data_IF_158119815276
#
_entry.id   IF_158119815276
#
_cell.length_a   1.000
_cell.length_b   1.000
_cell.length_c   1.000
_cell.angle_alpha   90.00
_cell.angle_beta   90.00
_cell.angle_gamma   90.00
#
_symmetry.space_group_name_H-M   'P 1'
#
loop_
_entity.id
_entity.type
_entity.pdbx_description
1 polymer ?
#
# COMPACT_ATOMS: atom_id res chain seq x y z
N UNK A 1 -41.56 -13.08 -17.48
CA UNK A 1 -41.19 -13.04 -16.56
C UNK A 1 -40.13 -13.74 -15.45
N UNK A 2 -40.30 -15.10 -15.53
CA UNK A 2 -38.52 -15.91 -14.94
C UNK A 2 -38.14 -15.94 -15.30
N UNK A 3 -37.39 -16.07 -17.00
CA UNK A 3 -36.26 -16.04 -17.41
C UNK A 3 -35.29 -14.88 -17.47
N UNK A 4 -36.48 -13.78 -17.30
CA UNK A 4 -35.82 -12.19 -17.44
C UNK A 4 -34.92 -12.10 -16.19
N UNK A 5 -35.97 -12.24 -14.73
CA UNK A 5 -35.21 -12.10 -13.32
C UNK A 5 -34.52 -13.37 -13.47
N UNK A 6 -34.37 -14.44 -13.54
CA UNK A 6 -32.77 -15.45 -13.75
C UNK A 6 -31.94 -15.11 -14.37
N UNK A 7 -31.70 -14.18 -15.84
CA UNK A 7 -30.66 -13.81 -16.58
C UNK A 7 -30.43 -12.42 -15.45
N UNK A 8 -32.04 -11.22 -15.26
CA UNK A 8 -30.48 -10.43 -14.62
C UNK A 8 -29.84 -11.30 -13.36
N UNK A 9 -30.51 -12.19 -12.61
CA UNK A 9 -29.75 -12.62 -11.25
C UNK A 9 -28.73 -13.17 -11.59
N UNK A 10 -28.07 -13.85 -12.73
CA UNK A 10 -26.59 -14.47 -13.53
C UNK A 10 -26.36 -13.75 -13.45
N UNK A 11 -26.34 -12.33 -14.20
CA UNK A 11 -25.69 -10.86 -14.83
C UNK A 11 -25.03 -10.50 -13.61
N UNK A 12 -25.86 -10.04 -12.41
CA UNK A 12 -25.78 -9.78 -11.29
C UNK A 12 -25.15 -10.43 -10.42
N UNK A 13 -24.82 -11.87 -10.68
CA UNK A 13 -23.92 -12.96 -9.89
C UNK A 13 -22.96 -12.32 -10.70
N UNK A 14 -22.33 -12.76 -12.05
CA UNK A 14 -21.13 -12.76 -12.98
C UNK A 14 -20.64 -11.11 -12.65
N UNK A 15 -21.62 -10.01 -12.46
CA UNK A 15 -20.83 -8.78 -12.20
C UNK A 15 -20.10 -8.58 -10.82
N UNK A 16 -20.81 -9.38 -10.18
CA UNK A 16 -20.31 -9.25 -8.97
C UNK A 16 -19.09 -10.07 -8.46
N UNK A 17 -18.89 -11.01 -9.07
CA UNK A 17 -17.49 -12.30 -9.22
C UNK A 17 -16.55 -11.40 -9.98
N UNK A 18 -16.80 -10.60 -11.07
CA UNK A 18 -15.36 -10.45 -11.96
C UNK A 18 -15.17 -9.07 -11.26
N UNK A 19 -15.52 -8.25 -10.53
CA UNK A 19 -15.53 -6.66 -10.18
C UNK A 19 -14.65 -7.11 -8.66
N UNK A 20 -14.33 -8.39 -8.10
CA UNK A 20 -14.06 -8.27 -6.67
C UNK A 20 -12.95 -9.14 -6.70
N UNK A 21 -11.72 -8.89 -6.06
CA UNK A 21 -10.35 -9.97 -6.03
C UNK A 21 -10.66 -11.29 -5.74
N UNK A 22 -10.10 -12.20 -5.97
CA UNK A 22 -10.29 -13.67 -4.97
C UNK A 22 -9.77 -13.28 -3.73
N UNK A 23 -10.07 -14.22 -2.54
CA UNK A 23 -9.51 -13.88 -1.55
C UNK A 23 -8.09 -14.66 -1.54
N UNK A 24 -7.13 -13.55 -1.11
CA UNK A 24 -5.76 -13.75 -1.06
C UNK A 24 -5.48 -15.14 -0.22
N UNK A 25 -4.34 -16.16 -0.33
CA UNK A 25 -3.90 -16.77 0.64
C UNK A 25 -4.06 -16.84 2.05
N UNK A 26 -4.41 -17.16 2.92
CA UNK A 26 -4.27 -17.40 4.49
C UNK A 26 -2.64 -17.97 4.75
N UNK A 27 -1.72 -17.17 5.85
CA UNK A 27 -0.42 -18.03 5.83
C UNK A 27 -0.48 -18.90 6.31
N UNK A 28 -0.01 -19.85 5.83
CA UNK A 28 0.52 -21.32 6.80
C UNK A 28 -0.52 -22.10 6.08
N UNK A 29 -1.78 -21.46 5.75
CA UNK A 29 -2.67 -22.35 4.41
C UNK A 29 -1.66 -23.55 3.37
N UNK A 30 -2.24 -24.83 3.33
CA UNK A 30 -1.71 -25.31 2.04
C UNK A 30 -1.07 -24.68 0.73
N UNK A 31 -2.10 -23.86 0.45
CA UNK A 31 -1.52 -22.74 -0.54
C UNK A 31 -1.16 -21.38 -0.19
N UNK A 32 -0.57 -20.97 1.22
CA UNK A 32 -0.23 -19.88 1.51
C UNK A 32 1.26 -19.80 1.68
N UNK A 33 1.77 -18.38 1.82
CA UNK A 33 2.94 -18.21 2.33
C UNK A 33 3.08 -19.12 3.47
N UNK A 34 4.12 -19.46 3.44
CA UNK A 34 4.40 -19.72 4.83
C UNK A 34 5.42 -18.92 6.16
N UNK A 35 4.85 -19.37 7.14
CA UNK A 35 5.10 -17.94 8.31
C UNK A 35 6.60 -18.82 8.97
N UNK A 36 7.51 -17.54 8.54
CA UNK A 36 8.38 -17.08 8.97
C UNK A 36 9.19 -16.06 9.67
N UNK A 37 8.26 -15.44 9.46
CA UNK A 37 8.72 -13.99 9.79
C UNK A 37 7.91 -13.88 11.69
N UNK A 38 8.67 -12.90 12.22
CA UNK A 38 7.80 -12.24 13.29
C UNK A 38 6.59 -11.22 12.92
N UNK A 39 5.26 -11.61 13.87
CA UNK A 39 4.54 -11.22 13.56
C UNK A 39 3.20 -11.08 15.18
N UNK A 40 2.77 -9.76 14.60
CA UNK A 40 1.63 -9.20 15.90
C UNK A 40 0.39 -9.83 15.47
N UNK A 41 -0.43 -10.22 16.41
CA UNK A 41 -1.70 -10.33 16.36
C UNK A 41 -2.82 -9.18 16.70
N UNK A 42 -3.42 -8.74 15.86
CA UNK A 42 -4.10 -7.61 15.61
C UNK A 42 -5.32 -8.13 16.45
N UNK A 43 -6.30 -7.11 17.16
CA UNK A 43 -7.79 -7.61 17.62
C UNK A 43 -8.99 -7.84 16.99
N UNK A 44 -9.05 -7.77 15.97
CA UNK A 44 -9.50 -8.53 14.89
C UNK A 44 -8.97 -10.12 14.36
N UNK A 45 -7.79 -10.37 15.24
CA UNK A 45 -7.34 -11.78 14.75
C UNK A 45 -6.44 -12.00 13.75
N UNK A 46 -6.25 -10.70 12.41
CA UNK A 46 -5.48 -10.44 11.39
C UNK A 46 -3.99 -10.88 12.31
N UNK A 47 -2.98 -10.93 11.43
CA UNK A 47 -1.91 -11.14 11.98
C UNK A 47 -0.87 -9.64 10.92
N UNK A 48 0.00 -9.40 11.24
CA UNK A 48 0.69 -8.80 10.37
C UNK A 48 2.11 -8.42 11.20
N UNK A 49 2.76 -9.10 9.42
CA UNK A 49 4.46 -9.79 9.84
C UNK A 49 5.25 -8.37 9.80
N UNK A 50 6.08 -8.52 10.44
CA UNK A 50 7.25 -6.98 10.44
C UNK A 50 8.30 -7.97 10.59
N UNK A 51 9.59 -6.60 10.17
CA UNK A 51 10.88 -6.71 10.59
C UNK A 51 11.39 -5.29 11.19
N UNK A 52 11.98 -5.32 12.39
CA UNK A 52 13.04 -4.37 12.92
C UNK A 52 13.88 -4.78 12.27
N UNK A 53 15.09 -3.22 12.58
CA UNK A 53 16.12 -2.53 11.99
C UNK A 53 16.76 -1.30 13.05
N UNK A 54 17.86 -0.94 12.73
CA UNK A 54 18.44 -0.17 13.30
C UNK A 54 18.59 -0.89 15.11
N UNK A 55 18.81 0.12 15.72
CA UNK A 55 19.25 0.34 17.17
C UNK A 55 18.54 -0.15 18.36
N UNK A 56 18.19 -0.88 19.26
CA UNK A 56 17.05 -1.71 19.33
C UNK A 56 16.15 -0.62 20.66
N UNK A 57 15.12 -0.78 20.64
CA UNK A 57 13.64 -0.34 20.96
C UNK A 57 14.22 0.61 22.20
N UNK A 58 14.47 0.00 23.03
CA UNK A 58 14.82 0.62 24.55
C UNK A 58 15.73 1.70 24.94
N UNK A 59 16.81 1.48 23.80
CA UNK A 59 17.46 2.90 23.71
C UNK A 59 17.41 3.88 22.45
N UNK A 60 16.44 3.68 21.61
CA UNK A 60 16.12 4.60 20.45
C UNK A 60 15.66 5.99 20.64
N UNK A 61 16.41 6.94 20.23
CA UNK A 61 16.13 8.00 20.34
C UNK A 61 14.77 8.19 19.56
N UNK A 62 14.47 7.38 18.24
CA UNK A 62 13.21 7.95 17.26
C UNK A 62 12.88 6.28 16.54
N UNK A 63 11.43 6.12 16.99
CA UNK A 63 10.88 4.82 16.63
C UNK A 63 9.94 5.80 15.55
N UNK A 64 10.45 4.60 14.48
CA UNK A 64 9.34 5.01 13.25
C UNK A 64 8.89 3.76 12.58
N UNK A 65 7.87 3.71 12.08
CA UNK A 65 7.08 2.81 11.72
C UNK A 65 7.22 3.76 9.74
N UNK A 66 7.70 2.23 8.91
CA UNK A 66 7.84 2.21 7.87
C UNK A 66 6.91 1.92 6.59
N UNK A 67 6.02 2.68 5.66
CA UNK A 67 5.17 1.61 5.16
C UNK A 67 5.68 1.33 4.23
N UNK A 68 5.47 0.43 3.35
CA UNK A 68 6.23 -0.43 2.09
C UNK A 68 5.31 0.44 1.11
N UNK A 69 5.73 0.70 -0.36
CA UNK A 69 4.68 0.87 -1.66
C UNK A 69 4.31 -0.20 -2.14
N UNK A 70 4.30 -0.28 -3.55
CA UNK A 70 3.45 -1.71 -4.80
C UNK A 70 4.79 -2.64 -4.52
N UNK A 71 4.49 -3.79 -5.32
CA UNK A 71 5.37 -4.83 -5.53
C UNK A 71 6.49 -5.29 -4.07
N UNK A 72 6.28 -4.52 -3.23
CA UNK A 72 7.61 -4.52 -2.27
C UNK A 72 7.05 -5.31 -0.70
N UNK A 73 7.36 -5.36 0.26
CA UNK A 73 7.34 -5.92 1.83
C UNK A 73 8.15 -5.55 2.45
N UNK A 74 8.00 -5.72 4.02
CA UNK A 74 8.41 -5.70 5.00
C UNK A 74 10.12 -5.63 4.49
N UNK A 75 10.57 -6.07 4.00
CA UNK A 75 12.21 -6.30 3.76
C UNK A 75 12.39 -4.81 3.08
N UNK A 76 11.54 -4.04 2.15
CA UNK A 76 11.91 -3.26 1.72
C UNK A 76 11.79 -1.58 1.82
N UNK A 77 12.15 -1.56 3.44
CA UNK A 77 12.75 -0.38 4.28
C UNK A 77 13.40 0.43 3.54
N UNK A 78 13.89 1.63 2.37
CA UNK A 78 14.40 2.35 1.57
C UNK A 78 15.50 2.94 2.48
N UNK A 79 14.48 3.34 3.64
CA UNK A 79 15.27 4.14 4.87
C UNK A 79 16.41 3.02 5.47
N UNK A 80 15.80 1.98 5.90
CA UNK A 80 16.66 1.14 6.64
C UNK A 80 17.76 0.78 5.68
N UNK A 81 17.97 0.30 4.86
CA UNK A 81 18.90 -0.17 3.41
C UNK A 81 19.38 0.38 3.16
N UNK A 82 19.54 2.10 2.94
CA UNK A 82 20.50 2.90 2.08
C UNK A 82 20.74 3.61 3.08
N UNK A 83 20.70 4.05 4.25
CA UNK A 83 21.74 4.70 5.17
C UNK A 83 22.57 4.24 6.11
N UNK A 84 23.96 4.27 5.67
CA UNK A 84 24.83 4.02 6.62
C UNK A 84 24.69 3.37 7.83
N UNK A 85 25.04 2.48 8.19
CA UNK A 85 25.01 1.78 9.81
C UNK A 85 25.32 2.65 11.02
N UNK A 86 26.32 3.18 10.51
CA UNK A 86 26.61 4.69 11.31
C UNK A 86 25.97 5.93 11.76
N UNK A 87 25.11 5.99 10.75
CA UNK A 87 24.30 6.97 11.09
C UNK A 87 23.00 6.43 11.36
N UNK A 88 22.05 5.53 11.34
CA UNK A 88 21.47 4.68 12.11
C UNK A 88 21.40 4.74 13.22
N UNK A 89 23.15 4.66 13.25
CA UNK A 89 23.16 4.20 15.02
C UNK A 89 23.46 5.67 16.12
N UNK A 90 23.92 6.65 15.18
CA UNK A 90 24.38 8.29 15.81
C UNK A 90 22.77 9.05 16.14
N UNK A 91 21.91 8.33 15.29
CA UNK A 91 20.55 8.85 15.45
C UNK A 91 20.21 8.05 15.88
N UNK A 92 20.10 7.28 16.79
CA UNK A 92 19.37 6.35 17.57
C UNK A 92 17.92 5.83 16.63
N UNK A 93 17.94 5.43 15.59
CA UNK A 93 16.81 5.07 15.32
C UNK A 93 16.43 3.37 15.02
N UNK A 94 15.51 3.69 15.83
CA UNK A 94 14.67 2.42 15.04
C UNK A 94 13.25 2.19 14.47
N UNK A 95 13.25 1.35 13.63
CA UNK A 95 12.67 1.22 12.46
C UNK A 95 12.01 -0.26 11.97
N UNK A 96 10.68 0.18 12.40
CA UNK A 96 9.66 -1.33 11.77
C UNK A 96 9.25 -1.22 10.87
N UNK A 97 9.41 -2.02 9.55
CA UNK A 97 8.71 -1.85 8.53
C UNK A 97 7.95 -3.27 9.01
N UNK A 98 6.69 -3.32 8.03
CA UNK A 98 5.31 -4.02 8.21
C UNK A 98 4.71 -4.68 6.87
N UNK A 99 4.73 -5.46 6.74
CA UNK A 99 3.65 -6.20 5.39
C UNK A 99 2.80 -5.51 5.61
N UNK A 100 1.85 -5.10 4.57
CA UNK A 100 0.55 -4.19 4.98
C UNK A 100 -0.70 -5.68 4.35
N UNK A 101 -1.68 -5.34 4.44
CA UNK A 101 -2.76 -6.63 4.95
C UNK A 101 -3.02 -7.03 3.50
N UNK A 102 -2.23 -8.79 3.62
CA UNK A 102 -2.29 -9.68 2.25
C UNK A 102 -1.46 -9.08 1.51
N UNK A 103 -0.01 -8.73 2.19
CA UNK A 103 1.44 -8.46 1.60
C UNK A 103 2.26 -9.51 2.40
N UNK A 104 3.43 -10.19 1.46
CA UNK A 104 3.91 -11.11 2.37
C UNK A 104 3.33 -12.16 3.31
N UNK A 105 3.68 -11.88 4.45
CA UNK A 105 3.08 -12.68 5.77
C UNK A 105 2.30 -12.13 6.40
N UNK A 106 1.42 -11.28 6.28
CA UNK A 106 0.43 -10.42 7.03
C UNK A 106 -0.89 -10.79 6.38
N UNK A 107 -1.92 -11.27 7.06
CA UNK A 107 -3.12 -11.70 6.75
C UNK A 107 -3.98 -10.24 5.87
N UNK A 108 -4.53 -10.98 4.77
CA UNK A 108 -5.49 -10.02 4.11
C UNK A 108 -6.65 -9.42 4.76
N UNK A 109 -7.20 -7.96 4.51
CA UNK A 109 -7.80 -7.51 5.74
C UNK A 109 -9.45 -7.75 4.09
N UNK A 110 -10.05 -8.24 3.98
CA UNK A 110 -11.30 -8.04 3.21
C UNK A 110 -11.83 -7.26 3.75
N UNK A 111 -12.07 -6.09 4.47
CA UNK A 111 -12.68 -4.77 4.79
C UNK A 111 -12.18 -3.73 4.85
N UNK A 112 -10.56 -3.62 4.11
CA UNK A 112 -9.92 -2.55 4.27
C UNK A 112 -10.15 -1.36 3.77
N UNK A 113 -9.63 -0.34 4.46
CA UNK A 113 -10.26 0.76 4.98
C UNK A 113 -9.44 1.77 4.99
N UNK A 114 -9.01 3.10 4.42
CA UNK A 114 -8.05 4.11 5.09
C UNK A 114 -7.83 4.01 6.57
N UNK A 115 -8.84 3.83 7.67
CA UNK A 115 -9.09 3.87 8.59
C UNK A 115 -8.91 2.57 9.23
N UNK A 116 -8.93 1.69 9.11
CA UNK A 116 -8.23 0.34 9.52
C UNK A 116 -7.12 -0.15 9.35
N UNK A 117 -6.59 0.54 7.73
CA UNK A 117 -4.83 0.77 7.52
C UNK A 117 -4.24 1.98 8.82
N UNK A 118 -4.60 2.95 9.38
CA UNK A 118 -4.36 3.73 10.50
C UNK A 118 -4.40 3.09 11.16
N UNK A 119 -5.23 1.99 12.02
CA UNK A 119 -5.44 1.32 13.15
C UNK A 119 -4.79 0.10 13.16
N UNK A 120 -4.27 -0.43 12.08
CA UNK A 120 -3.29 -1.37 12.04
C UNK A 120 -2.10 -0.89 12.50
N UNK A 121 -1.29 0.17 11.80
CA UNK A 121 -0.17 0.87 12.42
C UNK A 121 -0.40 1.56 14.20
N UNK A 122 -1.20 1.82 14.36
CA UNK A 122 -1.51 2.50 15.80
C UNK A 122 -1.16 0.44 16.84
N UNK A 123 -2.26 -0.08 16.58
CA UNK A 123 -2.22 -1.46 17.33
C UNK A 123 -0.22 -2.29 16.84
N UNK A 124 0.09 -2.18 15.99
CA UNK A 124 1.82 -2.76 15.44
C UNK A 124 2.47 -1.64 16.19
N UNK A 125 2.33 -0.36 16.60
CA UNK A 125 3.03 1.11 17.50
C UNK A 125 2.57 0.16 19.26
N UNK A 126 1.53 0.07 19.61
CA UNK A 126 1.51 -0.08 20.96
C UNK A 126 1.54 -1.99 21.14
N UNK A 127 1.60 -2.84 20.60
CA UNK A 127 2.20 -4.43 20.51
C UNK A 127 3.78 -4.27 20.66
N UNK A 128 4.51 -3.40 19.95
CA UNK A 128 6.11 -3.52 19.97
C UNK A 128 6.69 -1.65 20.85
N UNK A 129 5.92 -1.78 22.08
CA UNK A 129 6.43 -0.66 22.93
C UNK A 129 6.65 0.16 22.18
N UNK A 130 6.13 0.63 21.10
CA UNK A 130 6.99 2.57 20.62
C UNK A 130 6.67 3.45 21.55
N UNK A 131 5.63 3.28 22.19
CA UNK A 131 5.24 4.31 23.33
C UNK A 131 4.00 5.20 22.82
N UNK A 132 3.74 6.41 23.78
CA UNK A 132 2.79 7.14 23.42
C UNK A 132 2.49 7.67 22.08
N UNK A 133 3.91 8.07 21.42
CA UNK A 133 4.00 8.69 19.69
C UNK A 133 4.86 7.75 19.06
N UNK A 134 4.75 8.41 17.68
CA UNK A 134 5.95 7.39 17.11
C UNK A 134 5.83 8.39 15.81
N UNK A 135 6.92 8.00 14.73
CA UNK A 135 7.07 8.53 13.54
C UNK A 135 6.60 7.70 12.77
N UNK A 136 6.27 8.18 11.51
CA UNK A 136 5.76 7.16 10.22
C UNK A 136 6.23 7.50 9.25
N UNK A 137 6.70 6.61 8.23
CA UNK A 137 7.36 7.30 6.71
C UNK A 137 6.76 6.07 5.88
N UNK A 138 6.67 6.93 4.66
CA UNK A 138 5.76 6.22 3.71
C UNK A 138 6.74 6.33 2.53
N UNK A 139 6.83 5.44 1.45
CA UNK A 139 6.90 5.24 0.36
C UNK A 139 6.02 4.91 -0.69
N UNK A 140 5.80 5.94 -1.71
CA UNK A 140 4.94 5.73 -3.38
C UNK A 140 3.47 5.03 -2.50
N UNK A 141 2.85 4.42 -3.18
CA UNK A 141 1.51 4.34 -2.38
C UNK A 141 1.33 3.99 -0.90
N UNK A 142 2.31 3.41 -0.30
CA UNK A 142 2.06 3.19 1.22
C UNK A 142 1.90 4.73 1.83
N UNK A 143 1.90 5.87 1.09
CA UNK A 143 1.79 7.35 1.54
C UNK A 143 -0.11 7.37 1.86
N UNK A 144 -1.03 6.67 1.15
CA UNK A 144 -2.45 6.76 1.94
C UNK A 144 -2.17 6.21 3.06
N UNK A 145 -1.60 5.15 3.91
CA UNK A 145 -1.60 4.80 4.85
C UNK A 145 -1.50 5.97 5.91
N UNK A 146 -0.28 6.38 5.42
CA UNK A 146 0.24 8.03 6.43
C UNK A 146 -0.76 9.06 6.20
N UNK A 147 -1.43 9.13 5.19
CA UNK A 147 -2.69 10.29 5.85
C UNK A 147 -3.81 9.91 5.97
N UNK A 148 -4.35 8.64 6.40
CA UNK A 148 -4.60 7.74 7.61
C UNK A 148 -4.38 8.03 8.71
N UNK A 149 -3.29 7.79 8.68
CA UNK A 149 -2.53 7.60 10.25
C UNK A 149 -3.03 9.44 10.64
N UNK A 150 -2.70 10.05 10.09
CA UNK A 150 -2.38 11.86 9.67
C UNK A 150 -4.42 11.90 10.29
N UNK A 151 -5.27 11.33 9.95
CA UNK A 151 -6.69 11.68 10.17
C UNK A 151 -7.04 10.95 11.49
N UNK A 152 -6.96 9.48 11.53
CA UNK A 152 -7.42 8.91 12.37
C UNK A 152 -6.50 8.26 13.46
N UNK A 153 -5.25 8.91 13.62
CA UNK A 153 -4.41 8.80 14.81
C UNK A 153 -3.53 9.91 15.45
N UNK A 154 -3.89 10.95 14.95
CA UNK A 154 -3.12 12.27 14.69
C UNK A 154 -2.31 12.27 15.90
N UNK A 155 -2.90 12.17 17.23
CA UNK A 155 -2.53 12.30 18.59
C UNK A 155 -1.24 11.01 18.95
N UNK A 156 -1.15 10.28 18.13
CA UNK A 156 -0.05 9.27 18.29
C UNK A 156 1.02 9.31 17.28
N UNK A 157 1.17 10.88 16.52
CA UNK A 157 2.25 10.85 15.74
C UNK A 157 3.04 12.05 16.63
N UNK A 158 4.84 11.75 16.31
CA UNK A 158 5.59 12.85 16.45
C UNK A 158 6.24 13.13 15.19
N UNK A 159 5.31 13.09 14.33
CA UNK A 159 5.86 13.26 12.91
C UNK A 159 5.43 12.20 11.56
N UNK A 160 4.79 12.98 10.37
CA UNK A 160 4.78 12.25 9.70
C UNK A 160 5.87 12.20 8.15
N UNK A 161 6.28 11.53 7.23
CA UNK A 161 7.06 11.56 6.01
C UNK A 161 6.76 10.76 4.80
N UNK A 162 6.32 11.52 3.70
CA UNK A 162 5.94 11.09 2.47
C UNK A 162 6.69 10.92 1.25
N UNK A 163 7.31 9.83 0.95
CA UNK A 163 8.25 9.58 -0.03
C UNK A 163 8.07 9.02 -1.40
N UNK A 164 7.83 9.92 -2.25
CA UNK A 164 7.53 9.87 -3.64
C UNK A 164 5.87 9.59 -3.88
N UNK A 165 5.02 9.96 -3.08
CA UNK A 165 3.24 9.30 -2.84
C UNK A 165 2.59 9.64 -3.57
N UNK A 166 1.62 8.34 -4.16
CA UNK A 166 1.10 8.48 -5.25
C UNK A 166 -0.14 9.73 -4.39
N UNK A 167 -0.70 10.29 -5.61
CA UNK A 167 -1.90 11.40 -4.97
C UNK A 167 -3.26 11.08 -5.39
N UNK A 168 -4.61 11.29 -4.90
CA UNK A 168 -5.67 11.33 -5.73
C UNK A 168 -5.87 13.01 -5.72
N UNK A 169 -5.90 13.29 -7.27
CA UNK A 169 -5.62 14.31 -8.04
C UNK A 169 -7.14 15.10 -7.87
N UNK A 170 -7.81 15.08 -7.13
CA UNK A 170 -9.43 15.11 -6.69
C UNK A 170 -9.35 15.77 -5.01
N UNK A 171 -7.97 15.57 -4.52
CA UNK A 171 -7.96 15.88 -3.04
C UNK A 171 -8.61 17.87 -2.98
N UNK A 172 -9.74 17.36 -1.86
CA UNK A 172 -9.97 19.28 -1.79
C UNK A 172 -8.60 20.19 -1.35
N UNK A 173 -7.59 19.37 -0.95
CA UNK A 173 -6.43 20.44 0.33
C UNK A 173 -5.21 20.62 -1.11
N UNK A 174 -5.53 19.96 -2.49
CA UNK A 174 -4.91 20.60 -3.55
C UNK A 174 -5.18 21.55 -4.19
N UNK A 175 -4.24 22.60 -4.69
CA UNK A 175 -4.57 23.53 -5.65
C UNK A 175 -5.20 22.44 -6.73
N UNK A 176 -6.45 23.28 -7.60
CA UNK A 176 -7.21 22.58 -8.56
C UNK A 176 -6.37 22.98 -9.84
N UNK A 177 -5.63 23.60 -9.88
CA UNK A 177 -4.94 23.92 -11.09
C UNK A 177 -3.69 23.08 -11.30
N UNK A 178 -2.75 23.06 -10.37
CA UNK A 178 -1.52 21.92 -10.07
C UNK A 178 -2.01 20.37 -10.17
N UNK A 179 -3.33 20.03 -9.59
CA UNK A 179 -3.33 18.91 -9.19
C UNK A 179 -4.04 18.73 -10.80
N UNK A 180 -4.72 19.70 -11.47
CA UNK A 180 -4.83 19.62 -13.12
C UNK A 180 -3.99 19.11 -14.19
N UNK A 181 -2.93 20.08 -14.02
CA UNK A 181 -1.71 19.72 -14.61
C UNK A 181 -0.74 18.86 -14.19
N UNK A 182 -0.67 18.27 -12.60
CA UNK A 182 -0.17 17.32 -13.17
C UNK A 182 -0.72 15.89 -13.62
N UNK A 183 -1.86 15.32 -13.01
CA UNK A 183 -2.85 14.50 -13.92
C UNK A 183 -2.67 14.40 -14.79
N UNK A 184 -2.48 15.80 -15.89
CA UNK A 184 -2.12 15.62 -17.36
C UNK A 184 -1.17 15.41 -17.55
N UNK A 185 0.08 15.24 -16.67
CA UNK A 185 1.46 14.65 -16.83
C UNK A 185 1.43 13.31 -16.99
N UNK A 186 0.95 12.22 -16.23
CA UNK A 186 0.24 10.96 -16.32
C UNK A 186 0.20 10.72 -17.89
N UNK A 187 0.87 9.12 -17.90
CA UNK A 187 0.17 8.77 -18.77
C UNK A 187 -1.22 8.07 -19.23
N UNK A 188 -2.10 8.32 -20.25
CA UNK A 188 -3.41 8.55 -20.66
C UNK A 188 -4.08 7.21 -20.30
N UNK A 189 -2.89 5.67 -19.89
CA UNK A 189 -3.67 4.73 -18.89
C UNK A 189 -4.09 4.94 -17.58
N UNK A 190 -2.88 5.79 -16.99
CA UNK A 190 -3.12 6.13 -15.42
C UNK A 190 -3.84 7.22 -15.41
N UNK A 191 -4.33 8.19 -15.99
CA UNK A 191 -5.06 9.01 -16.42
C UNK A 191 -6.66 8.59 -16.10
N UNK A 192 -7.00 7.27 -16.85
CA UNK A 192 -8.26 6.43 -16.82
C UNK A 192 -8.17 5.60 -15.64
N UNK A 193 -7.04 4.71 -15.18
CA UNK A 193 -6.75 4.50 -14.06
C UNK A 193 -7.02 5.18 -12.64
N UNK A 194 -6.94 6.13 -12.67
CA UNK A 194 -6.90 7.14 -11.38
C UNK A 194 -9.13 7.74 -11.91
N UNK A 195 -9.31 7.93 -12.82
CA UNK A 195 -10.53 8.14 -12.82
C UNK A 195 -11.55 7.50 -12.82
N UNK A 196 -11.58 5.87 -12.96
CA UNK A 196 -12.11 5.21 -12.57
C UNK A 196 -12.08 4.27 -10.70
N UNK A 197 -10.59 4.86 -10.31
CA UNK A 197 -10.71 5.01 -8.84
C UNK A 197 -11.06 5.40 -8.01
N UNK A 198 -11.37 6.96 -8.57
CA UNK A 198 -12.06 7.88 -8.25
C UNK A 198 -13.93 8.00 -8.06
N UNK A 199 -14.17 7.60 -9.18
CA UNK A 199 -15.74 7.74 -9.77
C UNK A 199 -16.21 6.26 -9.53
N UNK A 200 -15.55 5.29 -9.69
CA UNK A 200 -16.10 4.43 -9.97
C UNK A 200 -15.51 3.05 -9.56
N UNK A 201 -15.10 3.33 -7.71
CA UNK A 201 -13.68 3.07 -7.18
C UNK A 201 -14.16 0.79 -7.26
N UNK A 202 -15.32 0.71 -7.19
CA UNK A 202 -15.49 -0.69 -6.90
C UNK A 202 -15.42 -1.47 -8.41
N UNK A 203 -15.29 -1.00 -9.82
CA UNK A 203 -14.68 -1.34 -10.80
C UNK A 203 -13.16 -1.04 -10.88
N UNK A 204 -12.34 -0.80 -9.84
CA UNK A 204 -10.90 -0.66 -10.20
C UNK A 204 -10.51 -1.66 -10.33
N UNK A 205 -10.54 -3.12 -9.59
CA UNK A 205 -10.42 -4.48 -9.76
C UNK A 205 -10.70 -4.85 -10.95
N UNK A 206 -12.06 -4.81 -11.52
CA UNK A 206 -12.15 -5.32 -12.94
C UNK A 206 -11.46 -4.68 -14.01
N UNK A 207 -11.32 -3.04 -13.82
CA UNK A 207 -11.00 -2.46 -14.98
C UNK A 207 -8.98 -2.62 -15.13
N UNK A 208 -8.13 -3.07 -13.91
CA UNK A 208 -7.06 -3.42 -13.89
C UNK A 208 -6.70 -4.61 -14.46
N UNK A 209 -7.90 -5.47 -14.57
CA UNK A 209 -7.68 -7.16 -14.93
C UNK A 209 -8.07 -7.09 -16.33
N UNK A 210 -8.14 -6.11 -17.17
CA UNK A 210 -9.05 -5.84 -18.49
C UNK A 210 -7.67 -6.48 -19.45
N UNK A 211 -7.85 -7.17 -20.65
CA UNK A 211 -6.57 -7.44 -21.65
C UNK A 211 -7.23 -6.12 -22.47
N UNK A 212 -8.29 -5.78 -22.50
CA UNK A 212 -8.56 -4.36 -23.50
C UNK A 212 -8.28 -3.47 -23.48
N UNK A 213 -7.77 -3.18 -21.92
CA UNK A 213 -7.34 -1.83 -21.47
C UNK A 213 -6.09 -1.97 -20.61
N UNK A 214 -5.76 -0.68 -20.71
CA UNK A 214 -3.90 -0.84 -19.61
C UNK A 214 -4.34 -0.46 -18.52
N UNK A 215 -3.64 -1.38 -17.59
CA UNK A 215 -3.84 -1.23 -16.55
C UNK A 215 -2.95 -0.13 -15.72
N UNK A 216 -2.95 0.07 -14.64
CA UNK A 216 -2.25 1.28 -14.07
C UNK A 216 -0.28 0.81 -14.69
N UNK A 217 0.23 2.00 -15.06
CA UNK A 217 1.55 1.77 -15.80
C UNK A 217 2.79 0.95 -15.22
N UNK A 218 2.56 1.21 -14.02
CA UNK A 218 3.51 0.89 -12.32
C UNK A 218 3.43 -0.37 -12.53
N UNK A 219 1.92 -1.32 -13.01
CA UNK A 219 1.55 -2.41 -12.47
C UNK A 219 2.22 -3.88 -13.45
N UNK A 220 2.26 -3.45 -14.95
CA UNK A 220 3.30 -4.43 -16.00
C UNK A 220 4.63 -3.46 -15.97
N UNK A 221 5.42 -2.44 -15.09
CA UNK A 221 6.45 -1.84 -15.23
C UNK A 221 6.68 -1.38 -16.96
N UNK A 222 5.77 -0.45 -16.93
CA UNK A 222 6.06 0.34 -18.24
C UNK A 222 7.10 1.32 -18.21
N UNK A 223 8.22 1.42 -18.46
CA UNK A 223 9.34 1.94 -18.49
C UNK A 223 8.80 3.68 -18.76
N UNK A 224 8.42 4.07 -19.49
CA UNK A 224 7.43 5.23 -19.92
C UNK A 224 6.81 6.08 -18.15
N UNK A 225 7.06 5.37 -17.68
CA UNK A 225 6.78 5.92 -16.33
C UNK A 225 8.25 7.04 -15.80
N UNK A 226 8.75 6.42 -16.04
CA UNK A 226 9.96 7.37 -15.54
C UNK A 226 11.00 8.59 -16.54
N UNK A 227 11.46 9.14 -15.96
CA UNK A 227 12.25 10.44 -17.07
C UNK A 227 13.41 9.88 -17.58
N UNK A 228 14.17 10.32 -18.40
CA UNK A 228 15.01 10.06 -19.49
C UNK A 228 16.11 9.84 -18.13
N UNK A 229 16.25 10.86 -17.04
CA UNK A 229 17.52 11.10 -16.17
C UNK A 229 17.16 9.69 -15.15
N UNK A 230 16.09 9.39 -14.81
CA UNK A 230 15.34 7.98 -14.05
C UNK A 230 15.67 6.59 -14.91
N UNK A 231 15.62 6.18 -15.93
CA UNK A 231 16.22 5.18 -16.53
C UNK A 231 18.01 5.37 -15.99
N UNK A 232 17.80 6.53 -16.68
CA UNK A 232 19.88 6.14 -16.39
C UNK A 232 20.26 5.65 -15.20
N UNK A 233 19.84 5.80 -14.04
CA UNK A 233 19.91 5.61 -12.53
C UNK A 233 19.30 4.18 -12.27
N UNK A 234 18.16 3.91 -12.99
CA UNK A 234 17.00 1.98 -13.09
C UNK A 234 18.62 1.18 -13.73
N UNK A 235 19.10 1.48 -14.85
CA UNK A 235 20.02 0.84 -15.51
C UNK A 235 21.26 0.25 -14.99
N UNK A 236 21.40 0.84 -14.19
CA UNK A 236 22.39 0.98 -12.82
C UNK A 236 22.13 0.11 -12.25
N UNK A 237 20.83 -0.33 -11.76
CA UNK A 237 20.89 -1.09 -10.75
C UNK A 237 19.43 -2.30 -11.00
N UNK A 238 20.36 -3.22 -11.52
CA UNK A 238 20.20 -4.99 -11.71
C UNK A 238 20.08 -5.55 -10.12
N UNK A 239 19.01 -5.86 -9.95
CA UNK A 239 18.53 -6.89 -8.83
C UNK A 239 17.36 -6.89 -7.94
N UNK A 240 16.34 -7.49 -7.71
CA UNK A 240 15.67 -9.23 -7.07
C UNK A 240 14.52 -8.97 -7.28
N UNK A 241 14.18 -10.08 -7.71
CA UNK A 241 12.98 -10.48 -8.33
C UNK A 241 11.92 -10.76 -6.88
N UNK A 242 11.07 -10.04 -6.77
CA UNK A 242 10.02 -10.21 -5.64
C UNK A 242 8.95 -11.25 -5.92
N UNK A 243 8.67 -12.13 -5.55
CA UNK A 243 7.17 -13.33 -6.01
C UNK A 243 6.28 -12.49 -6.16
N UNK A 244 5.47 -12.01 -8.05
CA UNK A 244 4.75 -11.29 -8.22
C UNK A 244 3.47 -11.71 -8.32
N UNK A 245 3.00 -13.11 -7.73
CA UNK A 245 1.91 -13.45 -7.71
C UNK A 245 0.92 -13.11 -6.46
N UNK A 246 1.56 -13.14 -5.48
CA UNK A 246 0.63 -13.04 -4.57
C UNK A 246 0.39 -11.35 -4.09
N UNK A 247 1.27 -10.23 -4.82
CA UNK A 247 1.23 -9.28 -4.61
C UNK A 247 -0.25 -9.09 -5.37
N UNK A 248 -0.45 -9.19 -6.82
CA UNK A 248 -1.33 -8.45 -7.91
C UNK A 248 -2.89 -8.17 -7.06
N UNK A 249 -2.88 -9.78 -6.01
CA UNK A 249 -4.49 -9.62 -5.58
C UNK A 249 -4.50 -8.24 -4.47
N UNK A 250 -3.20 -7.66 -4.01
CA UNK A 250 -3.76 -6.96 -2.55
C UNK A 250 -3.35 -5.10 -3.55
N UNK A 251 -2.98 -5.28 -4.53
CA UNK A 251 -2.58 -3.85 -5.28
C UNK A 251 -4.06 -3.44 -5.51
N UNK A 252 -4.93 -4.30 -6.29
CA UNK A 252 -5.77 -3.88 -6.60
C UNK A 252 -6.97 -2.74 -5.64
N UNK A 253 -6.82 -3.75 -4.37
CA UNK A 253 -7.45 -3.00 -3.42
C UNK A 253 -6.71 -1.89 -2.70
N UNK A 254 -5.34 -1.74 -2.81
CA UNK A 254 -4.91 -0.74 -2.13
C UNK A 254 -4.83 0.43 -3.13
N UNK A 255 -4.75 0.52 -4.83
CA UNK A 255 -5.47 1.37 -5.44
C UNK A 255 -6.76 2.09 -5.51
N UNK A 256 -7.96 1.19 -5.10
CA UNK A 256 -9.10 1.20 -4.65
C UNK A 256 -9.00 2.10 -3.28
N UNK A 257 -8.53 2.03 -2.20
CA UNK A 257 -8.65 2.78 -1.08
C UNK A 257 -7.67 3.75 -1.18
N UNK A 258 -6.55 3.55 -1.76
CA UNK A 258 -5.61 5.10 -2.20
C UNK A 258 -5.97 5.95 -2.81
N UNK A 259 -6.59 5.32 -4.05
CA UNK A 259 -7.22 6.51 -5.06
C UNK A 259 -8.83 7.27 -5.21
N UNK A 260 -9.86 6.61 -4.20
CA UNK A 260 -10.95 6.94 -3.93
C UNK A 260 -11.24 8.37 -2.89
N UNK A 261 -12.28 8.46 -3.55
CA UNK A 261 -12.88 9.62 -2.29
C UNK A 261 -12.75 9.68 -0.74
N UNK A 262 -12.23 8.64 -0.71
CA UNK A 262 -12.73 8.18 1.04
C UNK A 262 -10.87 8.64 2.11
N UNK A 263 -9.92 9.30 1.39
CA UNK A 263 -8.89 9.49 2.40
C UNK A 263 -9.22 11.14 2.83
N UNK A 264 -9.58 11.74 2.13
CA UNK A 264 -10.08 12.68 2.89
C UNK A 264 -11.44 13.61 2.90
#
# INVERSE_FOLDING_TARGET
MFVVVLLIGLLLAWAYRVTRPLPPNICGSPCGPPITASRIKLRDGRHLAYKEHGVPAEVAKYKIIYVHGLFTCRHSAVIAKNLPQELVEELGLYIVSYDRPGYGESDPDPKQTVKSLALDVEELADQLGLGSKFYVIAYSIGCHVVWGCLRYIPYRLSGAALLAPIINYWWRGLPSNLSTEAYYKQLPQDQWTHRVSHYIPWLTYWWNTQKWFPALSAVPGNPNIFSRQDLEITSKKVGKQINKIYITKSINRDIFVGLSKKIL
#
